data_IF_944970338017
#
_entry.id   IF_944970338017
#
_cell.length_a   1.000
_cell.length_b   1.000
_cell.length_c   1.000
_cell.angle_alpha   90.00
_cell.angle_beta   90.00
_cell.angle_gamma   90.00
#
_symmetry.space_group_name_H-M   'P 1'
#
loop_
_entity.id
_entity.type
_entity.pdbx_description
1 polymer ?
#
# COMPACT_ATOMS: atom_id res chain seq x y z
N UNK A 1 -15.04 5.47 -7.23
CA UNK A 1 -14.04 5.10 -7.97
C UNK A 1 -12.58 5.54 -7.36
N UNK A 2 -11.85 4.58 -8.15
CA UNK A 2 -10.26 4.60 -6.83
C UNK A 2 -9.89 5.80 -7.15
N UNK A 3 -9.40 6.62 -6.51
CA UNK A 3 -8.64 7.73 -6.36
C UNK A 3 -6.99 7.70 -7.26
N UNK A 4 -6.96 6.01 -7.78
CA UNK A 4 -5.87 5.83 -8.96
C UNK A 4 -6.33 4.76 -9.82
N UNK A 5 -6.26 5.34 -11.16
CA UNK A 5 -6.33 4.81 -11.94
C UNK A 5 -5.09 3.53 -12.45
N UNK A 6 -4.39 3.01 -12.21
CA UNK A 6 -3.04 2.38 -12.33
C UNK A 6 -3.11 1.76 -14.06
N UNK A 7 -4.67 1.23 -14.11
CA UNK A 7 -4.34 0.22 -14.94
C UNK A 7 -4.13 0.97 -16.26
N UNK A 8 -3.78 2.23 -16.96
CA UNK A 8 -2.78 2.78 -17.58
C UNK A 8 -1.11 2.92 -17.63
N UNK A 9 -0.40 2.20 -16.51
CA UNK A 9 0.48 2.24 -15.76
C UNK A 9 1.23 0.70 -15.89
N UNK A 10 -0.03 -0.32 -15.51
CA UNK A 10 0.15 -1.16 -14.97
C UNK A 10 1.23 -1.92 -15.57
N UNK A 11 1.69 -2.17 -17.33
CA UNK A 11 2.86 -2.48 -17.67
C UNK A 11 4.29 -1.92 -17.43
N UNK A 12 4.19 -0.73 -17.32
CA UNK A 12 5.54 -0.17 -16.61
C UNK A 12 5.88 0.09 -15.24
N UNK A 13 4.82 -0.60 -14.18
CA UNK A 13 4.71 -0.42 -13.23
C UNK A 13 5.94 -0.69 -12.44
N UNK A 14 6.64 -1.95 -12.77
CA UNK A 14 7.55 -2.82 -11.70
C UNK A 14 8.79 -2.21 -12.65
N UNK A 15 8.91 -1.14 -13.52
CA UNK A 15 10.28 -0.75 -14.20
C UNK A 15 10.48 0.75 -13.49
N UNK A 16 9.75 1.02 -12.46
CA UNK A 16 9.91 2.38 -12.08
C UNK A 16 9.41 2.41 -10.14
N UNK A 17 8.66 0.66 -10.05
CA UNK A 17 7.99 0.99 -8.44
C UNK A 17 9.23 0.26 -7.72
N UNK A 18 10.37 0.62 -7.72
CA UNK A 18 11.66 -0.49 -7.77
C UNK A 18 11.73 -0.36 -5.82
N UNK A 19 11.10 0.37 -5.17
CA UNK A 19 11.12 0.39 -3.74
C UNK A 19 11.32 -0.96 -2.96
N UNK A 20 12.32 -1.01 -1.93
CA UNK A 20 12.25 -2.28 -1.48
C UNK A 20 12.73 -2.39 0.27
N UNK A 21 12.74 -0.87 0.84
CA UNK A 21 13.07 -0.37 2.31
C UNK A 21 11.95 -1.33 3.12
N UNK A 22 10.33 -1.34 2.78
CA UNK A 22 9.52 -2.30 3.32
C UNK A 22 9.19 -3.27 3.60
N UNK A 23 10.10 -4.17 2.60
CA UNK A 23 9.54 -5.50 1.66
C UNK A 23 10.13 -6.54 3.09
N UNK A 24 11.61 -5.99 4.04
CA UNK A 24 12.01 -7.17 5.19
C UNK A 24 10.68 -7.23 6.21
N UNK A 25 10.44 -5.80 6.21
CA UNK A 25 9.41 -5.89 7.75
C UNK A 25 8.20 -6.79 7.50
N UNK A 26 7.67 -6.71 5.54
CA UNK A 26 6.30 -7.65 5.48
C UNK A 26 6.74 -9.13 5.75
N UNK A 27 8.47 -9.00 4.76
CA UNK A 27 8.29 -10.85 4.84
C UNK A 27 8.52 -11.30 5.98
N UNK A 28 8.97 -10.48 7.26
CA UNK A 28 9.56 -11.17 8.60
C UNK A 28 8.34 -11.29 9.31
N UNK A 29 6.96 -10.10 9.26
CA UNK A 29 5.90 -10.40 9.86
C UNK A 29 4.94 -11.40 9.31
N UNK A 30 4.73 -11.99 7.62
CA UNK A 30 4.24 -13.10 7.23
C UNK A 30 5.02 -14.29 7.49
N UNK A 31 6.51 -14.69 7.76
CA UNK A 31 7.20 -15.92 8.02
C UNK A 31 6.67 -15.70 9.77
N UNK A 32 6.50 -14.89 10.86
CA UNK A 32 5.82 -15.09 11.90
C UNK A 32 4.79 -15.40 12.49
N UNK A 33 3.65 -14.82 10.86
CA UNK A 33 1.95 -15.42 10.75
C UNK A 33 1.74 -17.07 11.03
N UNK A 34 1.10 -17.48 11.64
CA UNK A 34 0.69 -18.98 12.37
C UNK A 34 -0.49 -19.46 11.39
N UNK A 35 -1.25 -18.64 10.83
CA UNK A 35 -2.24 -18.49 10.34
C UNK A 35 -2.44 -18.07 8.84
N UNK A 36 -3.21 -17.89 8.18
CA UNK A 36 -3.40 -16.97 6.74
C UNK A 36 -2.94 -15.77 6.76
N UNK A 37 -2.59 -15.27 5.85
CA UNK A 37 -2.12 -13.69 5.78
C UNK A 37 -2.90 -13.26 4.47
N UNK A 38 -3.46 -11.93 4.62
CA UNK A 38 -4.23 -11.09 3.71
C UNK A 38 -3.17 -10.02 3.17
N UNK A 39 -2.78 -9.45 2.30
CA UNK A 39 -2.26 -8.67 1.42
C UNK A 39 -3.51 -7.52 1.01
N UNK A 40 -3.53 -6.43 1.28
CA UNK A 40 -4.57 -5.52 0.63
C UNK A 40 -3.72 -4.93 -0.25
N UNK A 41 -4.74 -4.22 -1.73
CA UNK A 41 -3.76 -3.05 -2.34
C UNK A 41 -2.51 -4.38 -2.86
N UNK A 42 -2.32 -5.04 -3.13
CA UNK A 42 -1.08 -6.25 -3.54
C UNK A 42 -0.75 -5.75 -5.03
N UNK A 43 -1.28 -4.57 -5.65
CA UNK A 43 -0.84 -4.69 -7.06
C UNK A 43 -0.37 -5.56 -7.70
N UNK A 44 0.96 -5.27 -8.64
CA UNK A 44 1.97 -6.23 -9.08
C UNK A 44 2.79 -7.50 -8.38
N UNK A 45 2.55 -7.46 -7.27
CA UNK A 45 3.01 -7.82 -5.64
C UNK A 45 4.14 -7.53 -5.46
N UNK A 46 4.74 -6.52 -5.57
CA UNK A 46 6.15 -6.33 -5.12
C UNK A 46 6.57 -6.65 -3.36
N UNK A 47 5.39 -6.84 -3.00
CA UNK A 47 5.38 -7.47 -1.36
C UNK A 47 5.15 -8.53 -1.35
N UNK A 48 3.71 -9.11 -1.93
CA UNK A 48 3.46 -10.64 -2.18
C UNK A 48 4.12 -11.40 -2.39
N UNK A 49 5.22 -11.11 -3.19
CA UNK A 49 6.29 -12.11 -3.99
C UNK A 49 7.46 -12.65 -2.58
N UNK A 50 7.87 -11.69 -1.91
CA UNK A 50 8.75 -12.16 -0.40
C UNK A 50 8.08 -12.53 0.18
N UNK A 51 6.66 -12.12 0.33
CA UNK A 51 5.86 -12.98 1.62
C UNK A 51 5.74 -14.23 1.40
N UNK A 52 5.49 -14.80 0.14
CA UNK A 52 5.18 -16.07 -0.60
C UNK A 52 6.77 -17.14 -0.44
N UNK A 53 7.52 -16.33 -0.32
CA UNK A 53 9.28 -16.71 -0.22
C UNK A 53 9.51 -17.42 1.00
N UNK A 54 8.94 -16.47 2.07
CA UNK A 54 8.76 -16.55 3.54
C UNK A 54 7.90 -17.91 4.00
N UNK A 55 6.99 -18.33 2.87
CA UNK A 55 6.32 -19.40 3.18
C UNK A 55 5.21 -19.12 3.70
N UNK A 56 4.39 -17.59 3.27
CA UNK A 56 3.38 -17.07 4.39
C UNK A 56 1.61 -17.95 3.19
N UNK A 57 1.01 -18.25 3.74
CA UNK A 57 0.21 -18.83 3.01
C UNK A 57 -1.07 -17.91 2.77
N UNK A 58 -0.80 -17.31 1.64
CA UNK A 58 -0.99 -15.80 1.06
C UNK A 58 -2.29 -15.70 0.25
N UNK A 59 -3.63 -14.74 0.68
CA UNK A 59 -4.61 -14.28 -0.60
C UNK A 59 -4.39 -12.56 -0.79
N UNK A 60 -4.17 -12.35 -1.77
CA UNK A 60 -4.04 -10.98 -1.93
C UNK A 60 -5.58 -10.16 -2.77
N UNK A 61 -5.53 -9.16 -2.59
CA UNK A 61 -7.14 -8.33 -2.87
C UNK A 61 -6.43 -6.94 -4.02
N UNK A 62 -6.63 -6.73 -4.68
CA UNK A 62 -6.79 -5.28 -5.65
C UNK A 62 -7.57 -5.22 -6.04
N UNK A 63 -8.32 -4.01 -6.42
CA UNK A 63 -9.46 -3.42 -7.21
C UNK A 63 -8.83 -3.69 -8.74
N UNK A 64 -7.28 -3.63 -9.15
CA UNK A 64 -7.29 -3.83 -10.50
C UNK A 64 -6.80 -4.93 -11.27
N UNK A 65 -7.66 -5.05 -12.36
CA UNK A 65 -7.81 -6.88 -13.02
C UNK A 65 -6.53 -6.63 -13.71
N UNK A 66 -5.85 -5.36 -14.04
CA UNK A 66 -4.18 -5.49 -14.91
C UNK A 66 -3.28 -5.61 -13.97
N UNK A 67 -3.43 -5.34 -12.21
CA UNK A 67 -2.23 -5.45 -11.65
C UNK A 67 -2.50 -6.83 -11.12
N UNK A 68 -3.39 -7.47 -11.33
CA UNK A 68 -3.57 -9.13 -10.80
C UNK A 68 -2.83 -9.77 -11.71
N UNK A 69 -3.09 -9.43 -12.72
CA UNK A 69 -2.81 -9.94 -14.09
C UNK A 69 -1.08 -10.21 -14.09
N UNK A 70 -0.70 -9.28 -13.91
CA UNK A 70 0.65 -9.00 -14.27
C UNK A 70 1.12 -9.97 -12.57
N UNK A 71 0.72 -10.14 -11.75
CA UNK A 71 0.94 -10.58 -10.04
C UNK A 71 0.66 -12.36 -10.64
N UNK A 72 -0.56 -12.69 -11.12
CA UNK A 72 -0.70 -14.21 -11.65
C UNK A 72 0.34 -14.53 -12.54
N UNK A 73 0.87 -13.97 -13.47
CA UNK A 73 2.33 -13.86 -14.64
C UNK A 73 3.84 -14.47 -13.49
N UNK A 74 3.96 -13.11 -12.86
CA UNK A 74 4.57 -13.49 -12.11
C UNK A 74 5.01 -14.81 -10.96
N UNK A 75 3.81 -14.90 -10.52
CA UNK A 75 3.68 -15.82 -9.52
C UNK A 75 3.30 -17.51 -10.72
N UNK A 76 3.37 -17.53 -11.45
CA UNK A 76 3.65 -18.65 -12.13
C UNK A 76 4.43 -19.47 -12.02
N UNK A 77 4.52 -20.74 -12.79
CA UNK A 77 5.69 -21.64 -12.03
C UNK A 77 5.96 -21.83 -10.51
N UNK A 78 5.55 -21.11 -9.97
CA UNK A 78 5.88 -21.14 -8.31
C UNK A 78 6.06 -22.00 -7.37
N UNK A 79 6.58 -22.31 -6.40
CA UNK A 79 6.16 -23.63 -5.71
C UNK A 79 5.00 -23.58 -4.99
N UNK A 80 5.33 -22.15 -4.36
CA UNK A 80 3.60 -21.27 -3.82
C UNK A 80 3.04 -20.21 -4.79
N UNK A 81 2.28 -20.15 -4.56
CA UNK A 81 1.12 -18.98 -4.80
C UNK A 81 -0.14 -18.44 -3.93
N UNK A 82 0.20 -16.93 -4.21
CA UNK A 82 -1.47 -16.36 -3.54
C UNK A 82 -2.37 -16.44 -4.25
N UNK A 83 -3.52 -16.94 -3.47
CA UNK A 83 -4.84 -16.73 -3.85
C UNK A 83 -4.87 -15.59 -4.26
N UNK A 84 -5.64 -14.98 -5.43
CA UNK A 84 -5.88 -13.45 -6.07
C UNK A 84 -7.22 -13.02 -6.34
N UNK A 85 -7.84 -12.28 -6.06
CA UNK A 85 -8.99 -11.61 -5.04
C UNK A 85 -9.37 -10.43 -6.01
N UNK A 86 -9.87 -10.40 -6.87
CA UNK A 86 -10.15 -8.58 -7.36
C UNK A 86 -11.47 -8.31 -6.76
N UNK A 87 -11.23 -7.00 -5.84
CA UNK A 87 -12.08 -6.75 -4.99
C UNK A 87 -11.94 -4.85 -4.44
N UNK A 88 -13.01 -4.80 -3.65
CA UNK A 88 -12.50 -3.44 -3.20
C UNK A 88 -12.53 -3.46 -1.45
N UNK A 89 -11.12 -2.89 -1.08
CA UNK A 89 -10.59 -3.16 0.78
C UNK A 89 -11.95 -2.75 1.18
N UNK A 90 -12.83 -1.97 0.97
CA UNK A 90 -14.04 -1.38 1.90
C UNK A 90 -15.27 -2.31 1.95
N UNK A 91 -14.56 -3.29 1.25
CA UNK A 91 -16.42 -4.38 0.93
C UNK A 91 -15.75 -6.47 0.61
N UNK A 92 -14.59 -6.51 1.41
CA UNK A 92 -14.06 -7.72 1.55
C UNK A 92 -14.58 -8.58 0.93
N UNK A 93 -14.54 -9.17 -0.40
CA UNK A 93 -15.66 -10.68 -0.52
C UNK A 93 -14.67 -11.84 0.33
N UNK A 94 -14.39 -11.98 1.53
CA UNK A 94 -13.80 -12.92 1.77
C UNK A 94 -14.12 -12.88 3.03
N UNK A 95 -13.99 -14.46 3.80
CA UNK A 95 -14.57 -15.00 4.96
C UNK A 95 -13.25 -14.32 6.37
N UNK A 96 -14.04 -14.70 7.25
CA UNK A 96 -12.96 -14.56 8.62
C UNK A 96 -11.80 -15.68 8.83
N UNK A 97 -10.72 -15.28 9.51
CA UNK A 97 -9.86 -16.29 10.12
C UNK A 97 -8.28 -15.82 9.30
N UNK A 98 -8.32 -14.50 9.10
CA UNK A 98 -6.56 -14.39 8.59
C UNK A 98 -6.00 -13.74 9.76
N UNK A 99 -4.62 -14.81 10.28
CA UNK A 99 -3.76 -14.02 11.87
C UNK A 99 -3.13 -13.06 11.32
N UNK A 100 -2.95 -12.58 9.92
CA UNK A 100 -2.35 -11.43 9.41
C UNK A 100 -3.01 -10.66 8.41
N UNK A 101 -3.40 -9.51 8.52
CA UNK A 101 -3.71 -8.75 7.45
C UNK A 101 -2.52 -7.51 6.97
N UNK A 102 -2.28 -7.08 6.07
CA UNK A 102 -1.17 -6.02 5.74
C UNK A 102 -1.91 -4.86 4.53
N UNK A 103 -1.70 -3.96 4.79
CA UNK A 103 -1.78 -2.87 3.74
C UNK A 103 -0.73 -2.34 3.76
N UNK A 104 0.25 -2.41 2.93
CA UNK A 104 1.61 -1.84 2.72
C UNK A 104 1.07 -0.63 1.72
N UNK A 105 2.79 0.00 1.59
CA UNK A 105 3.51 0.88 0.79
C UNK A 105 2.26 2.42 0.24
N UNK A 106 1.74 2.53 1.96
CA UNK A 106 0.93 4.09 1.89
C UNK A 106 -0.30 3.99 1.75
N UNK A 107 -1.28 2.91 1.53
CA UNK A 107 -2.16 2.33 0.58
C UNK A 107 -3.46 2.76 0.79
N UNK A 108 -3.14 2.75 2.73
CA UNK A 108 -4.30 3.76 3.55
C UNK A 108 -4.31 5.05 3.17
N UNK A 109 -3.27 6.50 2.19
CA UNK A 109 -3.41 7.12 1.63
C UNK A 109 -4.46 7.36 0.40
N UNK A 110 -4.58 6.15 0.14
CA UNK A 110 -5.28 5.96 -1.60
C UNK A 110 -6.91 5.74 -1.32
N UNK A 111 -7.52 5.74 0.17
CA UNK A 111 -8.60 5.68 0.02
C UNK A 111 -8.72 7.28 0.57
N UNK A 112 -10.19 7.90 -0.76
CA UNK A 112 -10.04 9.63 -0.86
C UNK A 112 -10.52 10.78 0.19
N UNK A 113 -12.01 9.44 1.61
CA UNK A 113 -12.41 9.91 2.57
C UNK A 113 -12.63 9.12 4.37
N UNK A 114 -13.19 9.91 5.10
CA UNK A 114 -12.97 9.33 6.03
C UNK A 114 -13.94 7.69 6.17
N UNK A 115 -15.35 7.88 5.33
CA UNK A 115 -16.23 6.81 5.55
C UNK A 115 -15.25 5.52 4.73
N UNK A 116 -14.41 5.67 3.48
CA UNK A 116 -13.62 4.76 2.86
C UNK A 116 -12.69 4.35 3.52
N UNK A 117 -12.01 4.89 4.32
CA UNK A 117 -11.22 4.56 5.28
C UNK A 117 -11.08 3.55 6.59
N UNK A 118 -12.99 4.36 6.93
CA UNK A 118 -13.79 3.34 8.26
C UNK A 118 -13.89 2.04 7.19
N UNK A 119 -14.34 2.23 6.21
CA UNK A 119 -14.84 0.61 5.43
C UNK A 119 -13.85 -0.32 5.48
N UNK A 120 -12.90 0.32 5.07
CA UNK A 120 -11.27 -0.54 5.05
C UNK A 120 -11.36 -1.63 6.03
N UNK A 121 -10.58 -0.08 7.58
CA UNK A 121 -10.08 -0.97 8.62
C UNK A 121 -11.31 -1.83 9.27
N UNK A 122 -12.88 -1.50 8.77
CA UNK A 122 -13.93 -2.20 9.38
C UNK A 122 -13.32 -4.01 8.53
N UNK A 123 -13.64 -3.75 7.86
CA UNK A 123 -13.24 -4.85 6.34
C UNK A 123 -12.43 -5.75 7.36
N UNK A 124 -10.73 -4.66 7.30
CA UNK A 124 -9.46 -5.25 8.10
C UNK A 124 -10.11 -6.25 9.82
N UNK A 125 -10.60 -5.56 10.57
CA UNK A 125 -11.02 -6.22 11.44
C UNK A 125 -11.71 -7.44 11.54
N UNK A 126 -12.80 -7.15 10.84
CA UNK A 126 -13.87 -8.35 10.23
C UNK A 126 -13.27 -9.59 9.77
N UNK A 127 -12.39 -9.27 8.69
CA UNK A 127 -11.38 -10.75 8.43
C UNK A 127 -10.52 -11.31 9.36
N UNK A 128 -10.08 -10.64 10.34
CA UNK A 128 -9.08 -11.02 11.37
C UNK A 128 -9.47 -12.23 12.06
N UNK A 129 -8.42 -13.16 12.56
CA UNK A 129 -9.28 -13.86 13.37
C UNK A 129 -8.77 -13.58 15.12
N UNK A 130 -9.59 -13.94 15.84
CA UNK A 130 -9.62 -13.18 17.68
C UNK A 130 -8.03 -13.52 18.05
N UNK A 131 -7.25 -12.32 18.31
CA UNK A 131 -6.00 -11.56 18.17
C UNK A 131 -4.85 -11.75 16.93
N UNK A 132 -5.62 -11.65 16.09
CA UNK A 132 -4.88 -11.44 14.82
C UNK A 132 -4.45 -10.02 14.43
N UNK A 133 -3.21 -10.12 13.73
CA UNK A 133 -2.76 -8.66 13.92
C UNK A 133 -3.00 -8.02 12.15
N UNK A 134 -2.88 -6.81 12.63
CA UNK A 134 -3.28 -5.64 11.28
C UNK A 134 -1.48 -4.77 11.03
N UNK A 135 -1.00 -4.47 9.89
CA UNK A 135 -0.21 -3.72 9.82
C UNK A 135 -0.44 -2.71 8.45
N UNK A 136 -0.85 -1.32 9.10
CA UNK A 136 -1.36 -0.59 7.88
C UNK A 136 -0.15 0.77 8.15
N UNK A 137 0.15 0.85 6.86
CA UNK A 137 1.22 1.95 6.45
C UNK A 137 0.34 3.33 6.00
N UNK A 138 1.25 4.01 6.21
CA UNK A 138 0.51 5.97 5.73
C UNK A 138 1.98 6.82 5.57
N UNK A 139 1.54 8.07 4.78
CA UNK A 139 2.41 9.30 4.99
C UNK A 139 2.31 9.76 6.37
N UNK A 140 3.39 10.37 6.93
CA UNK A 140 3.05 11.62 7.97
C UNK A 140 2.74 12.60 7.13
N UNK A 141 1.76 13.37 7.71
CA UNK A 141 1.28 14.28 7.24
C UNK A 141 2.21 15.77 7.23
N UNK A 142 2.81 15.57 8.59
CA UNK A 142 3.88 17.15 9.08
C UNK A 142 4.95 16.78 8.01
N UNK A 143 5.25 15.47 7.60
CA UNK A 143 6.79 15.58 6.81
C UNK A 143 6.21 15.62 5.14
N UNK A 144 4.90 15.17 4.80
CA UNK A 144 4.36 14.70 3.20
C UNK A 144 3.70 15.79 2.87
N UNK A 145 3.20 16.83 3.93
CA UNK A 145 2.11 18.22 3.67
C UNK A 145 3.08 18.96 2.90
N UNK A 146 4.08 19.71 3.30
CA UNK A 146 4.99 20.54 2.86
C UNK A 146 5.71 20.47 1.53
N UNK A 147 5.91 19.01 1.34
CA UNK A 147 6.22 18.57 0.00
C UNK A 147 5.17 18.79 -1.43
N UNK A 148 4.41 19.03 -1.14
CA UNK A 148 3.19 19.12 -1.97
C UNK A 148 3.04 20.59 -2.25
N UNK A 149 4.37 20.98 -2.76
CA UNK A 149 4.27 22.64 -3.19
C UNK A 149 3.70 22.81 -4.97
N UNK A 150 2.95 21.97 -5.54
CA UNK A 150 2.76 21.91 -7.02
C UNK A 150 3.64 22.27 -7.91
N UNK A 151 4.95 21.97 -7.54
CA UNK A 151 6.13 21.41 -8.33
C UNK A 151 6.14 19.96 -9.10
N UNK A 152 6.66 20.22 -10.27
CA UNK A 152 6.85 18.99 -10.94
C UNK A 152 8.98 18.82 -10.47
N UNK A 153 8.89 17.11 -10.14
CA UNK A 153 10.02 16.90 -9.90
C UNK A 153 10.50 15.46 -10.58
N UNK A 154 11.42 15.42 -10.88
CA UNK A 154 11.68 14.11 -11.46
C UNK A 154 12.40 13.24 -9.63
N UNK A 155 11.45 11.97 -9.94
CA UNK A 155 11.72 11.33 -9.09
C UNK A 155 12.96 9.95 -8.98
N UNK A 156 13.16 9.61 -10.39
CA UNK A 156 14.45 8.63 -10.93
C UNK A 156 14.34 8.49 -12.06
N UNK A 157 15.30 7.93 -12.93
CA UNK A 157 14.98 7.21 -14.05
C UNK A 157 15.82 5.69 -13.76
N UNK A 158 14.77 4.73 -14.50
CA UNK A 158 15.18 3.46 -14.05
C UNK A 158 15.20 2.86 -15.70
N UNK A 159 16.28 1.43 -15.26
CA UNK A 159 16.25 0.83 -16.53
C UNK A 159 15.67 -0.07 -16.82
N UNK A 160 14.62 0.09 -18.13
CA UNK A 160 13.63 -0.96 -18.40
C UNK A 160 14.18 -1.65 -19.81
N UNK A 161 13.12 -2.43 -20.14
CA UNK A 161 13.10 -3.70 -20.81
C UNK A 161 13.72 -3.07 -22.07
N UNK A 162 14.73 -3.96 -22.94
CA UNK A 162 15.50 -3.45 -23.86
C UNK A 162 16.05 -2.88 -24.59
N UNK A 163 17.17 -2.05 -23.52
CA UNK A 163 17.56 -0.34 -23.33
C UNK A 163 17.07 0.22 -23.19
N UNK A 164 15.65 0.57 -22.78
CA UNK A 164 15.30 1.71 -22.62
C UNK A 164 15.31 2.37 -21.26
N UNK A 165 14.80 3.69 -21.11
CA UNK A 165 14.94 4.30 -19.81
C UNK A 165 13.52 4.99 -19.69
N UNK A 166 13.11 4.15 -18.31
CA UNK A 166 11.83 4.74 -17.91
C UNK A 166 12.02 6.29 -16.76
N UNK A 167 11.42 7.58 -17.01
CA UNK A 167 11.33 8.42 -16.17
C UNK A 167 10.56 8.36 -15.59
N UNK A 168 10.37 9.03 -14.38
CA UNK A 168 9.30 9.06 -13.40
C UNK A 168 9.24 10.12 -12.38
N UNK A 169 8.01 11.01 -12.63
CA UNK A 169 7.90 12.50 -12.28
C UNK A 169 6.71 12.92 -11.43
N UNK A 170 6.47 13.39 -10.82
CA UNK A 170 5.61 13.57 -9.70
C UNK A 170 5.54 15.30 -9.17
N UNK A 171 4.00 15.75 -9.53
CA UNK A 171 3.62 16.92 -8.80
C UNK A 171 2.21 16.65 -7.71
N UNK A 172 2.68 17.56 -7.06
CA UNK A 172 1.57 16.73 -5.58
C UNK A 172 1.52 18.44 -5.56
N UNK A 173 0.15 18.70 -4.90
CA UNK A 173 -0.34 20.34 -4.08
C UNK A 173 -1.28 19.78 -3.55
N UNK A 174 -1.82 20.22 -2.22
CA UNK A 174 -2.42 20.58 -1.31
C UNK A 174 -3.73 20.88 -2.47
N UNK A 175 -4.87 20.20 -1.64
CA UNK A 175 -6.27 20.83 -2.13
C UNK A 175 -6.85 21.59 -1.69
N UNK A 176 -7.87 21.78 -1.94
CA UNK A 176 -8.74 22.87 -1.00
C UNK A 176 -9.83 21.65 0.01
N UNK A 177 -9.74 20.52 -0.20
CA UNK A 177 -10.54 19.96 0.86
C UNK A 177 -9.22 19.68 2.09
N UNK A 178 -9.30 19.57 3.11
CA UNK A 178 -8.65 19.59 4.02
C UNK A 178 -7.94 18.40 4.21
N UNK A 179 -6.25 18.26 4.33
CA UNK A 179 -5.21 16.57 4.32
C UNK A 179 -5.80 15.67 3.37
N UNK A 180 -5.93 16.51 2.09
CA UNK A 180 -5.95 15.98 0.84
C UNK A 180 -4.92 16.41 -0.15
N UNK A 181 -4.14 15.49 -0.72
CA UNK A 181 -3.16 15.63 -1.75
C UNK A 181 -3.63 15.47 -2.73
N UNK A 182 -3.80 16.45 -4.10
CA UNK A 182 -3.77 16.36 -5.68
C UNK A 182 -2.98 16.17 -6.13
N UNK A 183 -2.47 15.85 -7.43
CA UNK A 183 -1.09 16.20 -8.52
C UNK A 183 -1.49 15.13 -9.83
N UNK A 184 -0.16 14.74 -10.31
CA UNK A 184 -0.12 14.02 -11.20
C UNK A 184 1.15 13.12 -11.07
N UNK A 185 0.82 12.33 -11.16
CA UNK A 185 2.31 11.19 -11.97
C UNK A 185 2.72 10.94 -13.83
N UNK A 186 3.66 11.38 -14.02
CA UNK A 186 4.06 11.24 -15.02
C UNK A 186 5.47 10.11 -15.15
N UNK A 187 4.89 9.06 -16.43
CA UNK A 187 6.07 8.01 -16.82
C UNK A 187 6.26 8.52 -18.28
N UNK A 188 7.42 8.79 -18.65
CA UNK A 188 8.27 8.76 -19.93
C UNK A 188 9.00 7.54 -19.88
N UNK A 189 8.66 7.00 -21.07
CA UNK A 189 9.79 5.78 -22.09
C UNK A 189 10.78 6.58 -23.06
N UNK A 190 11.75 6.33 -22.46
CA UNK A 190 13.18 7.05 -23.90
C UNK A 190 13.39 5.79 -24.51
N UNK A 191 14.12 5.85 -25.77
CA UNK A 191 15.37 5.08 -26.14
C UNK A 191 16.54 5.14 -25.42
N UNK A 192 17.69 3.99 -26.28
CA UNK A 192 19.03 4.21 -25.72
C UNK A 192 19.83 5.18 -25.89
N UNK A 193 19.05 6.08 -26.89
CA UNK A 193 19.55 7.67 -27.92
C UNK A 193 18.52 8.75 -26.95
N UNK A 194 17.91 8.30 -25.51
CA UNK A 194 17.04 9.12 -25.05
C UNK A 194 16.18 10.11 -26.13
N UNK A 195 15.25 9.15 -27.01
CA UNK A 195 14.46 10.11 -27.71
C UNK A 195 13.23 9.39 -26.70
N UNK A 196 12.06 10.20 -26.98
CA UNK A 196 10.76 9.72 -26.28
C UNK A 196 10.00 8.61 -27.41
N UNK A 197 10.20 7.52 -26.29
CA UNK A 197 8.87 6.68 -27.14
C UNK A 197 7.85 6.79 -26.75
N UNK A 198 7.18 6.68 -25.30
CA UNK A 198 5.69 7.13 -24.70
C UNK A 198 5.75 7.74 -23.58
N UNK A 199 4.72 8.74 -23.48
CA UNK A 199 4.63 9.04 -21.96
C UNK A 199 3.10 9.08 -22.25
N UNK A 200 2.72 8.66 -20.36
CA UNK A 200 1.64 8.70 -19.61
C UNK A 200 1.87 9.31 -18.62
N UNK A 201 0.60 10.00 -18.50
CA UNK A 201 0.29 10.89 -17.36
C UNK A 201 -1.13 10.37 -16.52
N UNK A 202 -0.87 10.12 -15.22
CA UNK A 202 -2.49 9.56 -14.54
C UNK A 202 -2.45 10.88 -12.85
N UNK A 203 -3.77 11.27 -12.99
CA UNK A 203 -3.93 12.40 -12.16
C UNK A 203 -3.93 11.20 -10.89
N UNK A 204 -3.54 11.70 -9.47
CA UNK A 204 -3.30 11.41 -8.23
C UNK A 204 -4.09 11.58 -7.31
N UNK A 205 -4.93 11.46 -6.55
CA UNK A 205 -5.27 11.75 -5.15
C UNK A 205 -5.32 11.10 -4.12
N UNK A 206 -4.63 11.54 -3.19
CA UNK A 206 -4.45 10.74 -1.80
C UNK A 206 -4.74 11.90 -0.49
N UNK A 207 -5.07 11.20 0.41
CA UNK A 207 -5.49 11.77 1.77
C UNK A 207 -4.69 11.78 2.74
N UNK A 208 -4.12 12.60 3.39
CA UNK A 208 -3.14 12.61 4.45
C UNK A 208 -3.91 12.08 6.02
N UNK A 209 -3.91 11.49 6.12
CA UNK A 209 -4.06 11.20 7.95
C UNK A 209 -3.66 11.06 9.24
N UNK A 210 -3.76 12.11 9.95
CA UNK A 210 -2.68 12.34 11.59
C UNK A 210 -2.75 10.88 11.95
N UNK A 211 -1.57 10.20 12.76
CA UNK A 211 -1.62 9.38 13.40
C UNK A 211 -2.56 9.11 14.85
N UNK A 212 -3.11 10.30 15.39
CA UNK A 212 -4.35 10.28 16.18
C UNK A 212 -5.78 9.56 15.90
N UNK A 213 -5.82 10.40 14.29
CA UNK A 213 -7.09 9.83 13.99
C UNK A 213 -7.18 8.30 13.09
N UNK A 214 -5.70 7.86 12.57
CA UNK A 214 -6.18 6.61 12.44
C UNK A 214 -5.75 5.56 13.26
N UNK A 215 -5.72 5.48 14.60
CA UNK A 215 -5.64 5.07 15.81
C UNK A 215 -7.20 5.22 16.10
N UNK A 216 -7.62 6.62 16.23
CA UNK A 216 -9.20 6.56 16.85
C UNK A 216 -9.75 6.12 16.04
N UNK A 217 -10.05 5.79 14.18
CA UNK A 217 -10.43 5.27 13.20
C UNK A 217 -10.33 3.58 13.99
N UNK A 218 -9.32 3.09 13.81
CA UNK A 218 -8.89 1.81 14.28
C UNK A 218 -9.59 1.52 15.37
N UNK A 219 -9.56 1.95 16.57
CA UNK A 219 -10.09 1.93 17.71
C UNK A 219 -11.74 1.49 17.67
N UNK A 220 -12.54 2.42 17.00
CA UNK A 220 -13.92 2.55 17.05
C UNK A 220 -14.38 1.36 15.71
N UNK A 221 -13.27 0.67 15.34
CA UNK A 221 -13.96 -0.50 15.06
C UNK A 221 -12.90 -1.99 15.61
N UNK A 222 -12.71 -1.73 16.99
CA UNK A 222 -12.36 -3.16 17.70
C UNK A 222 -10.46 -3.39 17.24
N UNK A 223 -10.09 -3.06 16.61
CA UNK A 223 -8.86 -2.47 16.39
C UNK A 223 -7.79 -1.95 17.39
N UNK A 224 -6.59 -2.45 18.31
CA UNK A 224 -5.94 -1.34 19.25
C UNK A 224 -4.53 -1.70 18.87
N UNK A 225 -4.05 -0.42 18.88
CA UNK A 225 -2.66 0.04 18.23
C UNK A 225 -1.75 -0.51 19.35
N UNK A 226 -0.71 -1.29 18.91
CA UNK A 226 0.01 -2.26 19.27
C UNK A 226 1.48 -1.40 19.45
N UNK A 227 1.86 -1.03 18.35
CA UNK A 227 3.00 -0.41 18.21
C UNK A 227 3.07 0.77 16.93
N UNK A 228 3.41 1.80 16.81
CA UNK A 228 3.92 3.27 15.82
C UNK A 228 5.69 3.38 15.41
N UNK A 229 5.77 2.76 14.21
CA UNK A 229 7.54 2.87 13.77
C UNK A 229 7.27 4.24 12.96
N UNK A 230 8.49 5.04 12.57
CA UNK A 230 8.37 6.56 11.77
C UNK A 230 9.28 6.01 10.45
N UNK A 231 10.02 4.55 10.44
CA UNK A 231 10.91 4.08 9.63
C UNK A 231 10.70 2.62 9.31
N UNK A 232 11.58 2.31 8.61
CA UNK A 232 11.66 0.86 8.33
C UNK A 232 12.93 0.13 8.85
N UNK A 233 13.53 1.01 9.80
CA UNK A 233 14.19 0.23 10.46
C UNK A 233 14.02 0.28 11.97
N UNK A 234 12.93 0.17 12.19
CA UNK A 234 12.26 0.30 13.66
C UNK A 234 12.48 1.00 14.66
N UNK A 235 12.79 2.87 13.94
CA UNK A 235 12.35 3.58 14.69
C UNK A 235 11.02 3.84 15.22
N UNK A 236 10.86 4.47 16.36
CA UNK A 236 9.25 4.99 16.93
C UNK A 236 9.23 6.13 16.35
N UNK A 237 7.50 6.14 15.87
CA UNK A 237 6.93 7.35 15.47
C UNK A 237 7.26 8.81 16.06
N UNK A 238 7.77 9.25 15.59
CA UNK A 238 7.83 10.90 15.93
C UNK A 238 7.33 11.88 15.08
N UNK A 239 6.01 12.05 15.58
CA UNK A 239 5.08 13.25 14.57
C UNK A 239 6.14 14.12 13.69
N UNK A 240 6.41 15.45 14.11
CA UNK A 240 7.12 16.33 13.50
C UNK A 240 8.38 15.75 12.53
N UNK A 241 8.89 13.97 12.46
CA UNK A 241 10.38 14.10 11.91
C UNK A 241 10.18 12.89 11.24
N UNK A 242 9.41 11.83 11.65
CA UNK A 242 9.20 10.57 10.58
C UNK A 242 8.77 10.15 9.07
N UNK A 243 9.87 10.01 8.26
CA UNK A 243 9.27 10.13 7.09
C UNK A 243 7.81 9.06 7.29
N UNK A 244 7.83 7.95 7.76
CA UNK A 244 6.53 7.24 7.44
C UNK A 244 5.43 7.15 8.98
N UNK A 245 4.36 6.55 8.55
CA UNK A 245 3.18 6.25 9.57
C UNK A 245 3.37 4.70 9.22
N UNK A 246 4.18 3.87 10.33
CA UNK A 246 4.07 2.06 10.09
C UNK A 246 2.98 1.77 10.74
N UNK A 247 2.00 1.42 11.25
CA UNK A 247 0.86 1.42 12.91
C UNK A 247 0.75 -0.02 13.01
N UNK A 248 0.80 -0.89 13.93
CA UNK A 248 0.52 -2.50 13.85
C UNK A 248 -0.58 -2.08 15.06
N UNK A 249 -1.60 -2.80 14.89
CA UNK A 249 -2.86 -3.29 15.40
C UNK A 249 -3.35 -4.96 15.72
N UNK A 250 -3.79 -5.00 16.66
CA UNK A 250 -4.65 -5.93 17.33
C UNK A 250 -6.24 -6.24 17.31
N UNK A 251 -6.00 -7.15 17.01
CA UNK A 251 -7.80 -7.11 17.06
C UNK A 251 -8.12 -7.45 18.48
N UNK A 252 -9.23 -6.68 19.33
CA UNK A 252 -9.66 -7.31 20.35
C UNK A 252 -10.70 -8.58 20.55
N UNK A 253 -9.87 -9.01 21.84
CA UNK A 253 -10.59 -10.48 21.89
C UNK A 253 -12.28 -10.01 22.25
N UNK A 254 -13.30 -10.42 21.87
CA UNK A 254 -14.30 -10.44 22.31
C UNK A 254 -14.76 -10.64 23.58
N UNK A 255 -13.80 -11.37 24.13
CA UNK A 255 -13.68 -11.87 25.61
C UNK A 255 -13.26 -10.79 26.69
N UNK A 256 -12.96 -9.90 26.59
CA UNK A 256 -12.73 -8.92 27.67
C UNK A 256 -13.50 -7.77 27.45
N UNK A 257 -14.78 -7.83 26.68
CA UNK A 257 -16.05 -6.89 26.93
C UNK A 257 -17.31 -7.17 27.20
N UNK A 258 -16.84 -8.22 28.48
CA UNK A 258 -18.06 -8.44 29.63
C UNK A 258 -17.44 -8.43 30.79
#
# INVERSE_FOLDING_TARGET
>A
MPAYDYSTLADLYDEFCVVAEDIPLFRSAAAGARGPVLELMAGTGRVTLPMLDAGAALTCVDSSPSMLAILARKQAGRARRARLVCGDVGALPLGRGFDLVVLPFRGFNELPDRASQLAALSEAARVLAAGGSFICTAHNPTVRGPAADGAWRELGRFPGAGGRTVRLHLKTALSRRPGVVVGEQRVEVLDAGGRLLDRRTVALEFSLVPASDLIAMAGSVGLVATRLLGDWNGARFDEPSSPNLIAFFEKRNERESR
#
